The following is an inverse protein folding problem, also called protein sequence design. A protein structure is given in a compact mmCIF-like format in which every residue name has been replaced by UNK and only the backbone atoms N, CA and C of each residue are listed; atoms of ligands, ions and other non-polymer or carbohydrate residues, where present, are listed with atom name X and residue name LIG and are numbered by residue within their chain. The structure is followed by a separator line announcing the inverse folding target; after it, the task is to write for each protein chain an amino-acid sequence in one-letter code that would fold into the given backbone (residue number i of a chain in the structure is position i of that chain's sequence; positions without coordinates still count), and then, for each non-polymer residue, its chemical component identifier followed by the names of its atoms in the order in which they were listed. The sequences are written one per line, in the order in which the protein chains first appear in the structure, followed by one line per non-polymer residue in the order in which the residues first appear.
data_IF_825032461244
#
_entry.id   IF_825032461244
#
_cell.length_a   1.000
_cell.length_b   1.000
_cell.length_c   1.000
_cell.angle_alpha   90.00
_cell.angle_beta   90.00
_cell.angle_gamma   90.00
#
_symmetry.space_group_name_H-M   'P 1'
#
loop_
_entity.id
_entity.type
_entity.pdbx_description
1 polymer ?
#
# COMPACT_ATOMS: atom_id res chain seq x y z
N UNK A 1 -14.12 8.13 17.58
CA UNK A 1 -13.38 8.54 16.40
C UNK A 1 -13.68 8.60 14.99
N UNK A 2 -13.05 10.29 15.28
CA UNK A 2 -13.84 10.35 13.58
C UNK A 2 -13.11 9.87 12.64
N UNK A 3 -13.13 8.88 12.03
CA UNK A 3 -12.84 8.63 10.74
C UNK A 3 -12.83 9.68 9.62
N UNK A 4 -11.58 10.15 8.69
CA UNK A 4 -11.62 11.40 8.21
C UNK A 4 -12.92 10.64 6.66
N UNK A 5 -13.84 10.88 6.45
CA UNK A 5 -14.96 10.29 5.67
C UNK A 5 -14.18 10.89 4.31
N UNK A 6 -13.14 11.84 3.75
CA UNK A 6 -12.75 12.56 2.92
C UNK A 6 -11.69 11.26 2.68
N UNK A 7 -11.09 10.35 3.55
CA UNK A 7 -10.14 9.68 3.06
C UNK A 7 -11.03 7.92 2.76
N UNK A 8 -12.27 7.95 3.16
CA UNK A 8 -13.17 7.25 3.00
C UNK A 8 -13.64 7.29 1.03
N UNK A 9 -13.53 8.02 0.71
CA UNK A 9 -14.01 8.79 -0.77
C UNK A 9 -13.44 8.55 -1.52
N UNK A 10 -11.81 8.62 -0.86
CA UNK A 10 -11.16 8.83 -2.59
C UNK A 10 -10.21 7.21 -2.09
N UNK A 11 -10.65 6.01 -1.10
CA UNK A 11 -10.65 5.04 -1.14
C UNK A 11 -11.52 4.39 -1.88
N UNK A 12 -12.73 4.81 -1.52
CA UNK A 12 -13.66 3.85 -2.58
C UNK A 12 -13.62 4.70 -4.37
N UNK A 13 -12.75 5.61 -4.25
CA UNK A 13 -12.72 5.87 -5.85
C UNK A 13 -11.92 5.41 -6.50
N UNK A 14 -10.63 4.91 -5.70
CA UNK A 14 -9.27 4.35 -5.77
C UNK A 14 -9.77 2.72 -6.16
N UNK A 15 -10.96 2.62 -5.28
CA UNK A 15 -10.73 0.62 -5.19
C UNK A 15 -12.34 0.80 -5.62
N UNK A 16 -12.51 1.07 -6.84
CA UNK A 16 -14.33 0.42 -7.02
C UNK A 16 -15.03 -0.87 -6.43
N UNK A 17 -15.92 -1.09 -6.37
CA UNK A 17 -16.15 -2.17 -6.24
C UNK A 17 -16.57 -3.29 -7.74
N UNK A 18 -15.89 -4.52 -7.50
CA UNK A 18 -15.56 -5.79 -8.52
C UNK A 18 -14.30 -5.42 -9.28
N UNK A 19 -13.30 -4.89 -8.56
CA UNK A 19 -11.83 -4.58 -8.69
C UNK A 19 -11.42 -5.83 -8.24
N UNK A 20 -11.11 -6.40 -8.99
CA UNK A 20 -9.97 -7.97 -8.82
C UNK A 20 -8.63 -7.67 -8.12
N UNK A 21 -8.45 -7.82 -6.65
CA UNK A 21 -7.26 -7.89 -5.96
C UNK A 21 -6.70 -9.18 -5.78
N UNK A 22 -5.41 -9.29 -5.46
CA UNK A 22 -4.48 -10.91 -4.89
C UNK A 22 -3.57 -9.80 -3.77
N UNK A 23 -4.02 -10.61 -2.85
CA UNK A 23 -3.05 -10.61 -1.30
C UNK A 23 -1.64 -11.28 -1.44
N UNK A 24 -0.74 -10.54 -0.95
CA UNK A 24 0.30 -11.24 -1.31
C UNK A 24 0.55 -11.57 -0.15
N UNK A 25 0.89 -10.85 1.00
CA UNK A 25 0.83 -11.15 2.59
C UNK A 25 -0.72 -10.51 3.33
N UNK A 26 -0.70 -10.92 4.10
CA UNK A 26 -1.98 -10.59 5.56
C UNK A 26 -1.60 -10.99 6.77
N UNK A 27 -1.59 -9.67 7.77
CA UNK A 27 -1.14 -9.70 9.04
C UNK A 27 -2.15 -9.75 9.64
N UNK A 28 -3.06 -11.44 9.54
CA UNK A 28 -4.26 -11.70 10.35
C UNK A 28 -3.61 -13.39 11.56
N UNK A 29 -4.80 -13.16 12.14
CA UNK A 29 -4.52 -14.73 13.19
C UNK A 29 -4.79 -15.88 12.02
N UNK A 30 -5.98 -15.91 10.89
CA UNK A 30 -5.72 -16.97 9.69
C UNK A 30 -5.60 -16.34 9.12
N UNK A 31 -4.44 -16.35 8.55
CA UNK A 31 -3.43 -15.85 7.03
C UNK A 31 -4.39 -16.44 5.47
N UNK A 32 -4.86 -15.95 4.95
CA UNK A 32 -4.66 -16.99 3.15
C UNK A 32 -3.56 -16.70 2.78
N UNK A 33 -3.65 -18.12 2.37
CA UNK A 33 -2.41 -18.03 1.30
C UNK A 33 -2.13 -16.76 0.51
N UNK A 34 -0.49 -16.51 0.34
CA UNK A 34 -0.11 -15.31 -0.72
C UNK A 34 -0.67 -15.95 -1.56
N UNK A 35 -1.21 -15.07 -3.14
CA UNK A 35 -1.27 -15.31 -4.18
C UNK A 35 -3.22 -15.95 -4.31
N UNK A 36 -3.85 -15.64 -3.13
CA UNK A 36 -5.00 -15.89 -3.10
C UNK A 36 -5.91 -13.96 -4.14
N UNK A 37 -6.54 -14.64 -5.30
CA UNK A 37 -7.28 -13.66 -5.55
C UNK A 37 -8.81 -13.08 -5.03
N UNK A 38 -9.25 -12.10 -5.00
CA UNK A 38 -10.57 -11.58 -4.46
C UNK A 38 -11.15 -10.23 -5.36
N UNK A 39 -12.37 -10.57 -5.12
CA UNK A 39 -12.78 -9.20 -5.62
C UNK A 39 -13.63 -8.32 -4.91
N UNK A 40 -13.01 -6.70 -4.65
CA UNK A 40 -13.60 -5.89 -3.78
C UNK A 40 -15.32 -5.99 -3.60
N UNK A 41 -15.95 -6.27 -3.12
CA UNK A 41 -17.72 -6.09 -2.98
C UNK A 41 -18.06 -4.90 -2.64
N UNK A 42 -17.55 -4.12 -2.01
CA UNK A 42 -17.62 -2.79 -0.61
C UNK A 42 -16.73 -2.41 0.03
N UNK A 43 -16.25 -0.80 0.03
CA UNK A 43 -15.57 -0.41 0.86
C UNK A 43 -16.51 -0.05 2.56
N UNK A 44 -16.12 -0.07 3.51
CA UNK A 44 -17.13 0.41 4.63
C UNK A 44 -16.63 1.84 4.94
N UNK A 45 -17.32 2.37 6.00
CA UNK A 45 -16.93 3.89 6.61
C UNK A 45 -16.05 3.97 7.36
N UNK A 46 -15.10 2.75 7.54
CA UNK A 46 -13.83 2.65 8.51
C UNK A 46 -12.97 2.83 7.08
N UNK A 47 -12.63 2.33 5.98
CA UNK A 47 -11.83 1.85 4.71
C UNK A 47 -11.05 1.45 4.52
N UNK A 48 -12.26 -0.20 5.55
CA UNK A 48 -11.72 -1.51 4.95
C UNK A 48 -12.62 -2.15 3.77
N UNK A 49 -11.50 -2.74 2.71
CA UNK A 49 -11.80 -3.16 1.46
C UNK A 49 -12.71 -4.48 1.56
N UNK A 50 -13.54 -4.65 1.77
CA UNK A 50 -14.47 -5.77 1.94
C UNK A 50 -14.58 -6.60 0.55
N UNK A 51 -13.65 -7.79 0.87
CA UNK A 51 -12.99 -8.86 -0.30
C UNK A 51 -13.74 -10.31 0.20
N UNK A 52 -14.03 -10.37 -1.59
CA UNK A 52 -14.52 -12.11 -1.53
C UNK A 52 -13.50 -12.39 -2.05
N UNK A 53 -12.70 -13.57 -1.32
CA UNK A 53 -11.75 -14.45 -2.32
C UNK A 53 -11.78 -15.54 -2.76
N UNK A 54 -11.51 -16.17 -4.04
CA UNK A 54 -11.94 -17.05 -4.81
C UNK A 54 -12.15 -18.64 -4.20
N UNK A 55 -11.14 -18.51 -2.60
CA UNK A 55 -10.78 -20.02 -1.48
C UNK A 55 -12.64 -19.74 -1.02
N UNK A 56 -13.55 -18.74 -0.90
CA UNK A 56 -14.88 -18.78 -0.83
C UNK A 56 -14.74 -17.95 0.75
N UNK A 57 -13.42 -17.42 1.05
CA UNK A 57 -13.30 -16.87 2.49
C UNK A 57 -14.01 -15.32 1.97
N UNK A 58 -14.64 -14.64 3.13
CA UNK A 58 -14.64 -12.93 2.70
C UNK A 58 -14.15 -12.22 3.86
N UNK A 59 -12.83 -11.72 3.81
CA UNK A 59 -11.87 -10.95 4.34
C UNK A 59 -11.72 -9.49 3.96
N UNK A 60 -11.77 -8.21 5.27
CA UNK A 60 -11.38 -6.88 5.05
C UNK A 60 -10.10 -7.40 4.70
N UNK A 61 -9.73 -5.83 3.53
CA UNK A 61 -8.26 -6.07 3.45
C UNK A 61 -8.15 -4.31 3.37
N UNK A 62 -6.94 -4.06 3.91
CA UNK A 62 -7.00 -2.36 4.65
C UNK A 62 -5.67 -2.23 3.47
N UNK A 63 -5.16 -0.58 3.02
CA UNK A 63 -4.38 -0.81 2.29
C UNK A 63 -2.95 -0.13 2.78
N UNK A 64 -3.39 0.36 4.39
CA UNK A 64 -2.16 0.79 4.78
C UNK A 64 -1.60 -0.33 5.79
N UNK A 65 -1.80 -1.60 5.92
CA UNK A 65 -1.81 -2.81 6.96
C UNK A 65 -1.23 -3.95 5.63
N UNK A 66 -2.34 -4.31 4.84
CA UNK A 66 -2.07 -5.71 3.86
C UNK A 66 -1.32 -5.30 3.26
N UNK A 67 -0.46 -6.29 2.50
CA UNK A 67 0.13 -6.33 1.47
C UNK A 67 -0.94 -6.59 0.37
N UNK A 68 -1.21 -5.74 -0.57
CA UNK A 68 -2.09 -6.89 -1.59
C UNK A 68 -1.67 -5.70 -3.39
N UNK A 69 -1.84 -6.36 -4.38
CA UNK A 69 -1.77 -5.62 -5.26
C UNK A 69 -3.27 -5.94 -6.51
N UNK A 70 -3.74 -4.95 -6.69
CA UNK A 70 -4.85 -5.10 -7.98
C UNK A 70 -4.42 -5.69 -9.53
N UNK A 71 -5.10 -7.30 -9.76
CA UNK A 71 -4.97 -7.85 -10.70
C UNK A 71 -5.62 -6.79 -11.64
N UNK A 72 -4.99 -6.75 -12.53
CA UNK A 72 -6.05 -5.58 -13.81
C UNK A 72 -6.52 -6.70 -14.81
N UNK A 73 -7.43 -7.14 -14.57
CA UNK A 73 -8.08 -7.40 -15.67
C UNK A 73 -7.93 -6.78 -16.98
N UNK A 74 -7.74 -6.93 -18.39
CA UNK A 74 -7.35 -6.07 -19.11
C UNK A 74 -8.42 -4.75 -19.70
N UNK A 75 -8.90 -4.25 -18.88
CA UNK A 75 -9.70 -3.18 -18.70
C UNK A 75 -8.75 -1.84 -18.95
N UNK A 76 -8.49 -0.79 -19.97
CA UNK A 76 -7.56 0.29 -19.63
C UNK A 76 -8.87 1.33 -18.79
N UNK A 77 -8.31 1.82 -18.22
CA UNK A 77 -8.08 3.13 -18.62
C UNK A 77 -6.99 3.77 -16.88
N UNK A 78 -6.36 4.54 -16.57
CA UNK A 78 -5.89 5.36 -15.69
C UNK A 78 -6.26 5.84 -14.47
N UNK A 79 -5.10 5.97 -13.57
CA UNK A 79 -4.74 6.56 -12.13
C UNK A 79 -3.87 6.27 -12.09
N UNK A 80 -2.56 7.48 -12.71
CA UNK A 80 -1.56 7.48 -12.16
C UNK A 80 -1.09 8.27 -10.56
N UNK A 81 0.05 7.91 -10.13
CA UNK A 81 0.39 8.85 -8.65
C UNK A 81 -0.29 9.29 -7.90
N UNK A 82 0.20 8.96 -6.43
CA UNK A 82 1.48 8.53 -5.73
C UNK A 82 1.60 8.74 -4.50
N UNK A 83 2.22 8.53 -3.60
CA UNK A 83 3.01 8.61 -2.76
C UNK A 83 3.74 7.54 -1.88
N UNK A 84 5.16 7.64 -2.35
CA UNK A 84 6.15 6.82 -1.27
C UNK A 84 6.56 7.04 0.04
N UNK A 85 7.08 6.26 0.70
CA UNK A 85 8.14 6.75 2.09
C UNK A 85 7.33 6.21 2.77
N UNK A 86 7.63 4.93 3.89
CA UNK A 86 9.06 5.47 4.89
C UNK A 86 9.54 4.33 4.91
N UNK A 87 10.58 4.23 4.10
CA UNK A 87 11.80 3.39 4.68
C UNK A 87 12.26 4.20 5.68
N UNK A 88 12.78 3.96 6.78
CA UNK A 88 13.88 4.34 7.72
C UNK A 88 14.32 3.27 8.74
N UNK A 89 15.01 2.88 8.20
CA UNK A 89 16.20 2.15 8.79
C UNK A 89 17.05 2.94 9.72
N UNK A 90 16.92 3.58 10.63
CA UNK A 90 17.67 4.39 11.68
C UNK A 90 19.20 3.73 11.78
N UNK A 91 20.00 3.58 11.20
CA UNK A 91 21.18 3.37 11.77
C UNK A 91 22.30 4.40 12.77
N UNK A 92 22.44 4.25 13.74
CA UNK A 92 23.22 4.94 14.88
C UNK A 92 24.78 5.05 14.71
N UNK A 93 24.58 6.54 14.67
CA UNK A 93 25.75 7.54 15.47
C UNK A 93 26.78 7.32 14.26
N UNK A 94 27.21 8.65 13.90
CA UNK A 94 28.38 9.34 14.79
C UNK A 94 29.76 8.97 14.96
N UNK A 95 30.84 9.65 13.95
CA UNK A 95 31.33 10.94 14.67
C UNK A 95 32.94 10.91 13.87
N UNK A 96 33.25 12.56 13.50
CA UNK A 96 34.69 13.14 13.51
C UNK A 96 35.00 12.45 12.01
N UNK A 97 35.42 14.13 11.74
CA UNK A 97 36.16 15.16 11.82
C UNK A 97 36.92 16.12 10.81
N UNK A 98 36.77 17.48 10.98
CA UNK A 98 37.52 18.39 10.07
C UNK A 98 39.16 17.56 9.85
N UNK A 99 39.58 18.38 8.82
CA UNK A 99 40.05 19.58 8.26
C UNK A 99 40.76 19.68 7.19
N UNK A 100 40.85 20.67 6.29
CA UNK A 100 42.10 21.03 5.21
C UNK A 100 42.11 20.38 3.75
N UNK A 101 41.50 21.91 3.31
CA UNK A 101 42.20 22.81 2.32
C UNK A 101 43.10 22.33 1.31
N UNK A 102 43.20 23.03 0.57
CA UNK A 102 44.71 23.52 -0.79
C UNK A 102 45.06 22.24 -1.91
N UNK A 103 44.88 22.88 -2.79
CA UNK A 103 45.29 23.66 -3.89
C UNK A 103 44.32 23.73 -4.93
N UNK A 104 43.73 24.61 -5.62
CA UNK A 104 43.74 24.86 -7.10
C UNK A 104 44.96 25.10 -7.76
N UNK A 105 45.52 24.05 -8.84
CA UNK A 105 46.12 25.07 -10.09
C UNK A 105 46.08 24.86 -11.28
N UNK A 106 45.39 25.38 -12.22
CA UNK A 106 45.24 25.19 -13.36
C UNK A 106 46.57 25.59 -14.32
N UNK A 107 46.40 24.50 -15.30
CA UNK A 107 47.48 24.75 -16.79
C UNK A 107 45.99 24.47 -17.80
#
# INVERSE_FOLDING_TARGET
MIYNQNKVEMLRQRYPEGTRICVDSMDDYCPIESGTCGTIEFVDDAGTLHCKFDNGRTLGVIPDVDDFHVVKQEQQQINEQTVESTESEQTTEKENNEESEEMNMSM
#
